data_IF_899474331483
#
_entry.id   IF_899474331483
#
_cell.length_a   1.000
_cell.length_b   1.000
_cell.length_c   1.000
_cell.angle_alpha   90.00
_cell.angle_beta   90.00
_cell.angle_gamma   90.00
#
_symmetry.space_group_name_H-M   'P 1'
#
loop_
_entity.id
_entity.type
_entity.pdbx_description
1 polymer ?
#
# COMPACT_ATOMS: atom_id res chain seq x y z
N UNK A 1 5.16 -24.94 10.79
CA UNK A 1 5.66 -23.41 9.76
C UNK A 1 5.04 -23.12 9.02
N UNK A 2 4.45 -21.64 9.04
CA UNK A 2 4.01 -20.53 8.07
C UNK A 2 4.69 -19.56 8.44
N UNK A 3 5.40 -18.89 7.13
CA UNK A 3 4.65 -18.68 5.61
C UNK A 3 5.10 -18.90 4.40
N UNK A 4 4.99 -18.76 3.53
CA UNK A 4 5.43 -18.46 2.21
C UNK A 4 5.07 -17.13 1.90
N UNK A 5 5.60 -15.89 2.39
CA UNK A 5 5.43 -14.49 1.62
C UNK A 5 6.60 -14.43 1.08
N UNK A 6 6.92 -14.50 -0.58
CA UNK A 6 7.58 -14.13 -1.20
C UNK A 6 7.58 -14.12 -2.66
N UNK A 7 7.62 -13.26 -3.56
CA UNK A 7 7.71 -13.25 -5.26
C UNK A 7 8.86 -13.99 -4.93
N UNK A 8 9.33 -15.34 -5.56
CA UNK A 8 10.50 -15.77 -5.43
C UNK A 8 11.60 -15.60 -5.85
N UNK A 9 11.77 -14.28 -7.00
CA UNK A 9 12.89 -14.20 -7.80
C UNK A 9 13.01 -12.28 -7.81
N UNK A 10 12.79 -11.35 -6.82
CA UNK A 10 12.46 -10.45 -7.07
C UNK A 10 12.34 -9.76 -8.27
N UNK A 11 10.90 -10.19 -8.81
CA UNK A 11 10.36 -10.12 -10.44
C UNK A 11 9.27 -8.90 -9.95
N UNK A 12 8.99 -7.97 -10.86
CA UNK A 12 7.52 -7.55 -10.91
C UNK A 12 6.49 -8.48 -10.32
N UNK A 13 5.40 -8.17 -9.75
CA UNK A 13 4.15 -8.91 -9.59
C UNK A 13 3.40 -7.94 -9.44
N UNK A 14 1.54 -8.05 -9.60
CA UNK A 14 0.44 -7.43 -9.43
C UNK A 14 -0.05 -7.87 -8.22
N UNK A 15 -0.30 -6.68 -7.23
CA UNK A 15 -0.81 -6.72 -5.89
C UNK A 15 -2.33 -6.98 -6.08
N UNK A 16 -3.06 -6.89 -5.21
CA UNK A 16 -5.02 -7.35 -5.38
C UNK A 16 -5.43 -5.99 -4.50
N UNK A 17 -6.11 -5.56 -5.27
CA UNK A 17 -7.46 -4.46 -4.30
C UNK A 17 -7.53 -4.45 -3.03
N UNK A 18 -7.41 -3.79 -2.03
CA UNK A 18 -7.72 -4.55 -0.61
C UNK A 18 -6.38 -4.75 0.48
N UNK A 19 -5.47 -4.92 -0.15
CA UNK A 19 -4.08 -5.54 0.26
C UNK A 19 -3.07 -4.52 1.15
N UNK A 20 -2.24 -4.18 1.84
CA UNK A 20 -1.97 -3.43 2.80
C UNK A 20 -0.32 -3.96 2.63
N UNK A 21 0.59 -2.92 2.36
CA UNK A 21 2.34 -3.56 1.81
C UNK A 21 2.63 -2.39 2.63
N UNK A 22 3.86 -2.63 3.50
CA UNK A 22 4.60 -1.62 3.66
C UNK A 22 5.52 -1.32 2.05
N UNK A 23 5.68 0.23 1.71
CA UNK A 23 5.88 0.54 0.77
C UNK A 23 7.17 1.20 0.84
N UNK A 24 7.95 1.25 -0.03
CA UNK A 24 9.44 2.37 -0.23
C UNK A 24 8.69 3.24 -0.81
N UNK A 25 9.15 4.24 -0.01
CA UNK A 25 8.01 5.75 -0.59
C UNK A 25 9.24 6.50 -2.00
N UNK A 26 10.59 6.05 -2.21
CA UNK A 26 11.01 6.16 -3.41
C UNK A 26 10.57 5.29 -4.65
N UNK A 27 9.32 4.73 -4.52
CA UNK A 27 8.92 4.19 -6.16
C UNK A 27 8.06 5.12 -6.19
N UNK A 28 7.13 6.15 -5.38
CA UNK A 28 6.06 6.99 -5.58
C UNK A 28 6.16 8.32 -5.29
N UNK A 29 7.09 8.65 -4.44
CA UNK A 29 7.43 9.85 -4.26
C UNK A 29 8.75 10.49 -4.96
N UNK A 30 8.55 11.61 -5.65
CA UNK A 30 9.27 12.69 -6.54
C UNK A 30 10.68 13.22 -5.61
N UNK A 31 10.81 13.09 -3.98
CA UNK A 31 10.88 14.14 -3.45
C UNK A 31 11.74 13.01 -2.19
N UNK A 32 11.99 14.28 -0.93
CA UNK A 32 12.22 13.24 0.34
C UNK A 32 11.08 13.17 1.35
N UNK A 33 10.34 12.14 1.02
CA UNK A 33 9.66 11.44 2.28
C UNK A 33 10.45 10.79 3.38
N UNK A 34 10.01 11.78 4.53
CA UNK A 34 11.18 12.05 6.09
C UNK A 34 11.16 10.19 6.42
N UNK A 35 9.54 9.56 6.21
CA UNK A 35 10.14 8.05 5.88
C UNK A 35 10.14 7.78 5.05
N UNK A 36 11.36 6.53 5.04
CA UNK A 36 11.85 5.54 3.61
C UNK A 36 10.93 4.98 3.22
N UNK A 37 9.87 4.32 4.12
CA UNK A 37 8.83 3.32 3.93
C UNK A 37 7.31 3.54 4.31
N UNK A 38 6.34 3.44 3.86
CA UNK A 38 5.19 3.85 4.73
C UNK A 38 3.95 2.85 4.37
N UNK A 39 3.37 2.32 5.42
CA UNK A 39 1.80 1.27 4.99
C UNK A 39 1.12 2.51 4.31
N UNK A 40 0.99 1.07 3.15
CA UNK A 40 -0.27 1.78 2.05
C UNK A 40 -1.07 0.74 1.70
N UNK A 41 -2.39 1.01 0.84
CA UNK A 41 -3.57 0.09 0.80
C UNK A 41 -3.40 0.08 -0.44
N UNK A 42 -3.43 -0.87 -1.50
CA UNK A 42 -3.79 -1.04 -3.10
C UNK A 42 -5.10 -0.45 -3.43
N UNK A 43 -5.31 0.23 -3.87
CA UNK A 43 -7.05 1.03 -4.40
C UNK A 43 -7.33 0.68 -6.08
N UNK A 44 -6.00 0.27 -7.14
CA UNK A 44 -6.28 -0.11 -8.52
C UNK A 44 -5.32 -0.28 -8.36
N UNK A 45 -5.57 -1.30 -9.50
CA UNK A 45 -4.50 -2.30 -10.35
C UNK A 45 -4.73 -2.74 -11.45
N UNK A 46 -4.05 -1.91 -12.59
CA UNK A 46 -4.42 -2.37 -13.70
C UNK A 46 -4.19 -3.57 -14.26
N UNK A 47 -5.11 -4.03 -15.25
CA UNK A 47 -4.88 -5.18 -15.83
C UNK A 47 -4.18 -5.34 -16.50
N UNK A 48 -3.64 -6.67 -16.99
CA UNK A 48 -2.21 -7.23 -17.46
C UNK A 48 -1.91 -6.63 -19.00
N UNK A 49 -3.02 -6.35 -19.22
CA UNK A 49 -2.93 -6.15 -20.93
C UNK A 49 -2.50 -4.14 -20.79
N UNK A 50 -2.95 -4.19 -19.81
CA UNK A 50 -2.33 -1.94 -19.99
C UNK A 50 -1.06 -1.74 -19.31
N UNK A 51 0.13 -1.90 -20.36
CA UNK A 51 1.36 -2.16 -20.00
C UNK A 51 1.51 -1.17 -19.28
N UNK A 52 1.21 0.11 -19.30
CA UNK A 52 1.37 1.52 -19.02
C UNK A 52 1.23 1.80 -17.63
N UNK A 53 -0.46 1.57 -17.15
CA UNK A 53 -1.02 1.81 -16.39
C UNK A 53 -0.37 1.76 -14.87
N UNK A 54 -0.36 2.64 -14.06
CA UNK A 54 0.35 2.67 -12.65
C UNK A 54 -0.78 1.66 -11.65
N UNK A 55 0.14 1.38 -10.50
CA UNK A 55 -0.88 0.64 -9.57
C UNK A 55 -0.92 1.89 -8.53
N UNK A 56 -2.57 2.44 -8.20
CA UNK A 56 -2.62 3.08 -7.17
C UNK A 56 -2.47 2.55 -5.82
N UNK A 57 -1.99 3.23 -5.29
CA UNK A 57 -2.22 3.48 -3.60
C UNK A 57 -2.14 4.59 -2.82
N UNK A 58 -2.89 4.34 -1.32
CA UNK A 58 -3.23 5.37 -0.32
C UNK A 58 -2.73 4.85 0.80
N UNK A 59 -1.78 5.90 1.03
CA UNK A 59 -0.71 5.83 2.18
C UNK A 59 -1.58 6.13 3.34
N UNK A 60 -0.78 5.03 4.50
CA UNK A 60 -0.94 5.87 5.94
C UNK A 60 0.12 6.36 6.86
N UNK A 61 -0.22 7.50 7.31
CA UNK A 61 0.55 8.01 8.23
C UNK A 61 0.25 8.46 9.37
N UNK A 62 0.25 8.25 11.04
CA UNK A 62 0.40 8.76 12.16
C UNK A 62 0.30 10.14 12.46
N UNK A 63 0.26 11.07 11.34
CA UNK A 63 -0.11 12.36 11.76
C UNK A 63 -1.38 12.60 11.67
N UNK A 64 -1.95 13.50 11.99
CA UNK A 64 -2.95 13.87 11.73
C UNK A 64 -3.23 14.99 11.09
N UNK A 65 -4.41 14.39 9.74
CA UNK A 65 -4.12 15.10 8.60
C UNK A 65 -5.30 14.61 8.15
N UNK A 66 -5.69 15.46 7.55
CA UNK A 66 -7.43 14.95 6.53
C UNK A 66 -7.10 13.57 5.96
N UNK A 67 -8.56 12.85 6.26
CA UNK A 67 -8.27 10.96 5.81
C UNK A 67 -9.12 10.51 6.04
N UNK A 68 -8.98 9.06 5.71
CA UNK A 68 -9.62 8.06 6.34
C UNK A 68 -8.97 7.72 8.07
N UNK A 69 -9.57 7.77 9.07
CA UNK A 69 -8.94 7.20 10.15
C UNK A 69 -8.96 6.02 10.70
N UNK A 70 -7.90 5.17 10.72
CA UNK A 70 -7.62 3.83 11.13
C UNK A 70 -6.79 3.57 11.96
N UNK A 71 -7.39 2.98 13.50
CA UNK A 71 -6.93 2.49 14.61
C UNK A 71 -5.72 1.96 14.31
N UNK A 72 -4.56 1.45 15.84
CA UNK A 72 -4.00 0.41 15.65
C UNK A 72 -3.94 -0.62 15.18
N UNK A 73 -3.62 -1.72 14.17
CA UNK A 73 -3.90 -3.13 14.17
C UNK A 73 -2.66 -4.07 14.00
N UNK A 74 -2.70 -4.70 14.89
CA UNK A 74 -1.35 -5.73 15.39
C UNK A 74 -1.42 -6.61 14.06
N UNK A 75 -2.69 -6.89 13.72
CA UNK A 75 -2.92 -8.09 12.57
C UNK A 75 -1.77 -7.90 11.68
N UNK A 76 -1.96 -6.38 11.28
CA UNK A 76 -1.08 -5.38 10.18
C UNK A 76 0.10 -5.27 10.79
N UNK A 77 0.28 -5.13 11.96
CA UNK A 77 1.90 -4.81 12.72
C UNK A 77 1.61 -3.14 12.67
N UNK A 78 0.04 -3.10 12.58
CA UNK A 78 0.40 -1.47 12.71
C UNK A 78 0.36 -1.27 14.08
N UNK A 79 1.43 -0.36 14.70
CA UNK A 79 1.46 0.21 16.39
C UNK A 79 0.62 0.95 16.54
N UNK A 80 -0.06 2.13 16.55
CA UNK A 80 -0.41 2.96 16.25
C UNK A 80 -1.11 4.04 15.54
N UNK A 81 -2.22 4.47 15.82
CA UNK A 81 -3.37 5.29 15.15
C UNK A 81 -2.89 5.84 13.97
N UNK A 82 -3.85 5.61 12.93
CA UNK A 82 -3.07 6.90 11.86
C UNK A 82 -4.43 6.99 10.77
N UNK A 83 -3.98 7.26 9.65
CA UNK A 83 -5.04 8.10 8.50
C UNK A 83 -4.44 7.65 7.39
N UNK A 84 -4.92 7.23 6.36
CA UNK A 84 -5.21 7.32 4.98
C UNK A 84 -5.67 8.23 4.27
N UNK A 85 -4.55 8.60 4.00
CA UNK A 85 -4.46 10.36 3.16
C UNK A 85 -4.04 10.64 2.16
N UNK A 86 -2.98 9.99 1.28
CA UNK A 86 -2.24 10.56 0.08
C UNK A 86 -2.16 9.43 -0.78
N UNK A 87 -2.85 9.85 -2.14
CA UNK A 87 -2.74 8.89 -3.27
C UNK A 87 -1.68 9.13 -3.52
N UNK A 88 -1.44 7.83 -3.78
CA UNK A 88 0.08 7.68 -4.82
C UNK A 88 -0.47 6.43 -6.22
N UNK A 89 0.67 6.93 -7.10
CA UNK A 89 0.98 6.17 -8.31
C UNK A 89 2.60 5.43 -8.07
N UNK A 90 2.35 3.73 -7.79
CA UNK A 90 3.36 3.05 -8.65
C UNK A 90 3.46 3.07 -9.77
N UNK A 91 4.83 2.82 -10.46
CA UNK A 91 4.86 2.10 -11.75
C UNK A 91 4.97 0.45 -11.41
N UNK A 92 4.38 -0.02 -12.23
CA UNK A 92 4.35 -1.80 -12.54
C UNK A 92 5.28 -2.60 -12.06
N UNK A 93 6.07 -2.10 -12.84
CA UNK A 93 7.46 -2.93 -12.51
C UNK A 93 8.79 -2.56 -11.48
N UNK A 94 8.33 -1.26 -10.54
CA UNK A 94 9.04 -0.88 -9.18
C UNK A 94 8.02 -2.00 -8.54
N UNK A 95 6.81 -2.54 -8.16
CA UNK A 95 6.03 -3.43 -7.36
C UNK A 95 6.80 -4.75 -7.67
N UNK A 96 7.67 -5.24 -6.41
CA UNK A 96 8.67 -6.09 -6.09
C UNK A 96 9.19 -6.30 -5.13
N UNK A 97 9.32 -7.42 -4.42
CA UNK A 97 9.85 -7.67 -3.14
C UNK A 97 10.95 -6.90 -2.42
N UNK A 98 11.91 -6.26 -3.03
CA UNK A 98 12.66 -5.29 -3.11
C UNK A 98 12.01 -4.05 -2.29
N UNK A 99 11.11 -3.82 -2.97
CA UNK A 99 10.44 -2.28 -2.96
C UNK A 99 8.61 -2.23 -2.10
N UNK A 100 8.71 -3.41 -1.67
CA UNK A 100 7.41 -3.64 -0.88
C UNK A 100 7.27 -5.11 -0.35
N UNK A 101 6.37 -4.58 1.14
CA UNK A 101 5.90 -6.09 1.84
C UNK A 101 4.76 -6.44 2.08
N UNK A 102 4.66 -7.26 1.85
CA UNK A 102 2.93 -7.57 2.04
C UNK A 102 2.56 -7.55 3.78
N UNK A 103 1.62 -6.88 4.12
CA UNK A 103 1.52 -6.98 5.27
C UNK A 103 -0.01 -7.08 6.21
N UNK A 104 -0.65 -7.53 4.83
CA UNK A 104 -2.16 -8.13 5.16
C UNK A 104 -3.12 -7.52 4.47
N UNK A 105 -4.80 -8.05 4.81
CA UNK A 105 -5.72 -7.31 4.19
C UNK A 105 -6.34 -6.65 5.04
N UNK A 106 -6.86 -5.08 4.68
CA UNK A 106 -7.42 -4.53 5.42
C UNK A 106 -8.89 -4.76 5.45
N UNK A 107 -9.14 -4.81 6.87
CA UNK A 107 -10.15 -5.41 7.03
C UNK A 107 -11.59 -4.11 6.97
N UNK A 108 -12.72 -4.51 6.92
CA UNK A 108 -14.05 -4.23 7.17
C UNK A 108 -14.10 -3.35 8.59
N UNK A 109 -14.55 -1.76 8.32
CA UNK A 109 -15.72 -1.52 7.06
C UNK A 109 -14.32 -0.19 6.97
N UNK A 110 -13.00 -0.56 7.02
CA UNK A 110 -11.47 0.85 6.96
C UNK A 110 -11.43 0.61 5.36
N UNK A 111 -11.40 -0.90 4.46
CA UNK A 111 -11.07 -1.28 3.41
C UNK A 111 -12.59 0.03 2.42
N UNK A 112 -13.31 -0.48 2.63
CA UNK A 112 -14.71 0.06 1.97
C UNK A 112 -14.49 1.86 1.75
N UNK A 113 -14.47 2.23 2.98
CA UNK A 113 -14.21 3.58 2.89
C UNK A 113 -13.21 4.43 2.37
N UNK A 114 -11.65 3.81 2.38
CA UNK A 114 -11.04 4.16 1.57
C UNK A 114 -11.02 3.70 0.44
N UNK A 115 -11.50 3.22 -0.43
CA UNK A 115 -11.95 3.00 -1.82
C UNK A 115 -13.02 4.24 -2.03
N UNK A 116 -14.49 3.98 -1.19
CA UNK A 116 -15.03 5.08 -1.28
C UNK A 116 -14.73 6.74 -1.26
N UNK A 117 -13.47 6.82 -0.52
CA UNK A 117 -13.07 8.14 -0.81
C UNK A 117 -12.38 8.38 -1.49
N UNK A 118 -11.51 7.40 -2.12
CA UNK A 118 -10.38 8.17 -3.07
C UNK A 118 -10.94 7.16 -4.73
N UNK A 119 -11.83 6.30 -4.47
CA UNK A 119 -11.86 5.67 -6.33
C UNK A 119 -13.06 6.52 -6.65
#
# INVERSE_FOLDING_TARGET
>A
MLPRSRGEAGEPFLPEIGQVYQVNTYIYTFGTDPAPERPALVLNVPSKDVSFAPIQIVTRTSQDVAGVPHPADDSLGLDKDGVFSTLGSVEKHLWRPGNVQLLGWLPEPYVSRVIERFS
#
